data_IF_588845706013
#
_entry.id   IF_588845706013
#
_cell.length_a   1.000
_cell.length_b   1.000
_cell.length_c   1.000
_cell.angle_alpha   90.00
_cell.angle_beta   90.00
_cell.angle_gamma   90.00
#
_symmetry.space_group_name_H-M   'P 1'
#
loop_
_entity.id
_entity.type
_entity.pdbx_description
1 polymer ?
#
# COMPACT_ATOMS: atom_id res chain seq x y z
N UNK A 1 13.13 5.58 -12.38
CA UNK A 1 13.82 6.27 -10.84
C UNK A 1 12.53 7.01 -10.15
N UNK A 2 10.99 6.60 -9.99
CA UNK A 2 9.92 6.93 -9.17
C UNK A 2 10.81 6.24 -7.54
N UNK A 3 9.97 7.22 -6.48
CA UNK A 3 9.89 7.18 -5.36
C UNK A 3 8.67 6.07 -4.74
N UNK A 4 9.27 4.98 -4.81
CA UNK A 4 8.26 3.70 -4.35
C UNK A 4 8.33 3.25 -2.71
N UNK A 5 7.21 3.61 -1.74
CA UNK A 5 6.99 3.56 -0.86
C UNK A 5 6.65 1.86 -0.16
N UNK A 6 6.97 0.85 0.65
CA UNK A 6 6.45 -0.02 0.68
C UNK A 6 5.90 -0.19 2.33
N UNK A 7 4.49 -0.29 2.57
CA UNK A 7 4.29 -0.35 3.83
C UNK A 7 3.88 -1.86 4.04
N UNK A 8 5.19 -2.74 5.19
CA UNK A 8 5.03 -3.74 5.71
C UNK A 8 6.40 -4.62 5.12
N UNK A 9 7.35 -5.27 5.88
CA UNK A 9 7.96 -5.82 5.50
C UNK A 9 8.05 -7.16 6.03
N UNK A 10 7.02 -8.27 5.43
CA UNK A 10 6.99 -9.77 5.78
C UNK A 10 7.76 -10.34 4.72
N UNK A 11 8.28 -11.60 4.87
CA UNK A 11 9.00 -12.27 3.85
C UNK A 11 7.97 -12.37 2.41
N UNK A 12 6.72 -12.45 2.93
CA UNK A 12 5.78 -12.95 1.48
C UNK A 12 5.88 -12.03 0.68
N UNK A 13 5.58 -10.77 1.13
CA UNK A 13 5.15 -9.48 0.29
C UNK A 13 5.98 -7.93 -0.04
N UNK A 14 6.14 -7.61 1.58
CA UNK A 14 6.83 -6.94 1.26
C UNK A 14 8.73 -6.49 0.91
N UNK A 15 9.18 -7.66 1.46
CA UNK A 15 10.43 -7.86 1.35
C UNK A 15 10.65 -8.15 0.27
N UNK A 16 10.28 -9.09 -0.78
CA UNK A 16 10.25 -9.45 -2.27
C UNK A 16 9.99 -8.12 -3.02
N UNK A 17 8.97 -7.34 -2.66
CA UNK A 17 8.58 -6.13 -3.41
C UNK A 17 9.68 -5.00 -3.74
N UNK A 18 10.03 -4.96 -2.17
CA UNK A 18 10.40 -4.29 -2.15
C UNK A 18 12.33 -4.15 -3.01
N UNK A 19 13.05 -5.49 -2.81
CA UNK A 19 13.92 -6.40 -3.74
C UNK A 19 13.44 -6.14 -5.58
N UNK A 20 12.41 -6.62 -5.77
CA UNK A 20 12.11 -6.07 -7.36
C UNK A 20 11.50 -5.04 -7.60
N UNK A 21 11.12 -3.93 -6.58
CA UNK A 21 10.67 -2.19 -6.78
C UNK A 21 12.28 -1.64 -7.32
N UNK A 22 13.21 -2.02 -6.56
CA UNK A 22 14.63 -1.80 -6.58
C UNK A 22 15.73 -2.68 -7.85
N UNK A 23 15.65 -3.29 -8.41
CA UNK A 23 15.88 -4.15 -9.62
C UNK A 23 16.70 -2.79 -11.07
N UNK A 24 17.63 -2.98 -11.35
CA UNK A 24 17.98 -2.30 -12.62
C UNK A 24 17.34 -2.78 -13.58
N UNK A 25 16.76 -1.74 -13.95
CA UNK A 25 15.61 -2.12 -15.29
C UNK A 25 14.24 -2.05 -15.10
N UNK A 26 13.58 -2.16 -16.76
CA UNK A 26 11.84 -2.63 -16.19
C UNK A 26 11.51 -3.85 -15.01
N UNK A 27 10.71 -4.19 -14.40
CA UNK A 27 9.73 -3.38 -13.91
C UNK A 27 10.14 -2.63 -12.48
N UNK A 28 11.41 -2.48 -12.54
CA UNK A 28 12.45 -2.54 -10.96
C UNK A 28 11.91 -0.62 -11.28
N UNK A 29 13.90 -0.28 -11.20
CA UNK A 29 14.43 1.38 -11.41
C UNK A 29 14.13 2.68 -10.55
N UNK A 30 13.23 2.32 -9.27
CA UNK A 30 12.95 2.85 -8.01
C UNK A 30 13.65 2.99 -7.60
N UNK A 31 13.86 4.45 -6.52
CA UNK A 31 14.22 4.76 -5.14
C UNK A 31 13.08 4.07 -4.44
N UNK A 32 13.41 3.30 -3.38
CA UNK A 32 12.64 2.35 -2.48
C UNK A 32 12.68 2.40 -0.83
N UNK A 33 11.54 3.28 -0.22
CA UNK A 33 11.68 3.42 0.89
C UNK A 33 10.64 2.15 1.79
N UNK A 34 11.32 1.48 2.60
CA UNK A 34 10.54 0.39 3.30
C UNK A 34 9.73 0.88 4.59
N UNK A 35 8.81 1.10 4.86
CA UNK A 35 7.95 1.49 6.37
C UNK A 35 7.60 0.46 7.24
N UNK A 36 7.36 0.22 8.27
CA UNK A 36 6.97 -0.62 9.52
C UNK A 36 6.40 0.05 10.39
N UNK A 37 5.84 -1.39 11.51
CA UNK A 37 5.31 -0.50 12.60
C UNK A 37 6.15 0.07 13.68
N UNK A 38 7.27 0.40 13.05
CA UNK A 38 8.27 1.08 14.06
C UNK A 38 8.62 2.15 13.40
N UNK A 39 8.28 2.73 12.21
CA UNK A 39 8.73 3.97 11.44
C UNK A 39 8.23 4.77 11.74
N UNK A 40 8.52 6.15 12.61
CA UNK A 40 7.76 7.31 12.82
C UNK A 40 7.21 8.22 11.41
N UNK A 41 6.42 9.14 11.78
CA UNK A 41 6.08 9.65 10.21
C UNK A 41 5.94 9.58 8.73
N UNK A 42 5.25 7.83 9.28
CA UNK A 42 4.71 7.26 7.87
C UNK A 42 3.78 7.93 7.08
N UNK A 43 3.00 8.45 7.40
CA UNK A 43 1.92 9.64 6.24
C UNK A 43 3.08 10.86 5.69
N UNK A 44 4.26 11.03 6.03
CA UNK A 44 4.90 12.35 5.86
C UNK A 44 6.02 11.50 4.49
N UNK A 45 6.07 10.06 4.85
CA UNK A 45 7.03 8.87 3.64
C UNK A 45 6.28 8.88 2.81
N UNK A 46 4.95 8.09 3.16
CA UNK A 46 3.74 8.23 2.02
C UNK A 46 3.23 9.38 1.03
N UNK A 47 3.21 10.81 1.37
CA UNK A 47 3.58 11.79 0.64
C UNK A 47 4.09 11.76 -0.05
N UNK A 48 5.22 11.69 -0.09
CA UNK A 48 6.38 11.59 -0.79
C UNK A 48 6.31 10.73 -2.11
N UNK A 49 5.85 9.66 -2.27
CA UNK A 49 5.59 8.55 -2.96
C UNK A 49 4.86 8.97 -4.25
N UNK A 50 5.44 8.44 -5.32
CA UNK A 50 4.74 8.35 -6.39
C UNK A 50 4.13 6.98 -6.61
N UNK A 51 4.38 5.61 -6.55
CA UNK A 51 4.19 4.30 -5.90
C UNK A 51 4.39 4.03 -4.05
N UNK A 52 2.80 3.04 -4.26
CA UNK A 52 2.47 3.11 -2.70
C UNK A 52 2.05 1.17 -2.18
N UNK A 53 2.95 0.76 -1.89
CA UNK A 53 2.50 -1.26 -1.93
C UNK A 53 1.72 -0.58 -0.45
N UNK A 54 0.89 -1.48 -0.51
CA UNK A 54 -0.05 -1.61 1.38
C UNK A 54 0.24 -3.33 1.37
N UNK A 55 0.76 -3.89 2.16
CA UNK A 55 1.28 -4.86 2.78
C UNK A 55 1.50 -4.94 4.17
N UNK A 56 0.27 -4.43 4.72
CA UNK A 56 0.04 -4.24 6.50
C UNK A 56 -0.62 -5.49 6.67
N UNK A 57 -1.96 -6.13 6.64
CA UNK A 57 -2.99 -6.87 6.84
C UNK A 57 -3.63 -5.94 8.21
N UNK A 58 -3.56 -4.94 7.58
CA UNK A 58 -4.79 -4.13 8.86
C UNK A 58 -5.55 -2.82 7.75
N UNK A 59 -6.60 -3.51 7.79
CA UNK A 59 -7.93 -2.76 7.20
C UNK A 59 -7.91 -1.55 7.26
N UNK A 60 -8.22 -0.80 5.86
CA UNK A 60 -8.18 0.82 5.43
C UNK A 60 -7.19 1.65 6.43
N UNK A 61 -5.90 1.10 6.66
CA UNK A 61 -4.81 1.90 7.26
C UNK A 61 -4.11 2.87 6.51
N UNK A 62 -4.31 2.55 5.21
CA UNK A 62 -3.88 3.67 3.94
C UNK A 62 -5.02 4.42 4.02
N UNK A 63 -5.22 5.96 4.07
CA UNK A 63 -5.93 7.16 4.22
C UNK A 63 -5.60 8.12 3.30
N UNK A 64 -6.86 8.58 2.91
CA UNK A 64 -6.33 9.85 1.75
C UNK A 64 -5.44 11.09 1.96
N UNK A 65 -5.17 11.28 3.15
CA UNK A 65 -4.31 12.13 3.46
C UNK A 65 -2.95 11.44 3.81
N UNK A 66 -2.07 10.70 3.75
CA UNK A 66 -1.46 10.11 3.27
C UNK A 66 -1.08 9.40 1.56
N UNK A 67 -1.64 10.46 0.99
CA UNK A 67 -1.69 9.89 -0.46
C UNK A 67 -1.50 11.14 -0.89
N UNK A 68 -0.62 11.05 -1.79
CA UNK A 68 -0.27 12.21 -2.64
C UNK A 68 -1.15 12.32 -4.10
N UNK A 69 -1.32 13.21 -4.72
CA UNK A 69 -2.00 13.62 -5.83
C UNK A 69 -1.46 12.57 -6.86
N UNK A 70 -2.14 11.72 -8.07
CA UNK A 70 -1.65 11.29 -8.79
C UNK A 70 -1.14 10.34 -8.27
N UNK A 71 -0.87 9.64 -7.70
CA UNK A 71 -0.05 8.11 -7.29
C UNK A 71 -0.64 7.06 -7.60
N UNK A 72 0.10 5.85 -7.95
CA UNK A 72 -0.22 4.66 -7.62
C UNK A 72 -0.54 3.45 -6.51
N UNK A 73 -1.52 3.44 -6.21
CA UNK A 73 -1.36 2.50 -4.70
C UNK A 73 -1.19 0.64 -5.22
N UNK A 74 -1.10 0.34 -5.07
CA UNK A 74 -1.68 -1.43 -4.78
C UNK A 74 -1.79 -2.06 -3.87
N UNK A 75 -2.77 -2.64 -3.37
CA UNK A 75 -3.22 -2.86 -2.21
C UNK A 75 -3.64 -4.58 -2.07
N UNK A 76 -2.50 -4.73 -1.12
CA UNK A 76 -2.40 -6.65 -0.97
C UNK A 76 -3.22 -6.99 0.16
N UNK A 77 -3.73 -5.83 0.68
CA UNK A 77 -4.73 -5.95 1.72
C UNK A 77 -5.37 -7.22 1.87
N UNK A 78 -5.96 -8.42 2.48
CA UNK A 78 -7.20 -9.32 2.12
C UNK A 78 -7.57 -10.12 3.52
N UNK A 79 -7.76 -8.97 4.34
CA UNK A 79 -8.36 -9.17 5.96
C UNK A 79 -9.75 -9.13 6.04
N UNK A 80 -10.45 -10.22 6.61
CA UNK A 80 -11.64 -10.45 6.43
C UNK A 80 -12.14 -9.86 7.56
N UNK A 81 -13.11 -9.10 7.04
CA UNK A 81 -14.06 -8.30 8.59
C UNK A 81 -15.43 -9.15 8.50
N UNK A 82 -16.02 -8.87 9.24
CA UNK A 82 -17.17 -9.66 9.67
C UNK A 82 -18.42 -8.61 9.05
N UNK A 83 -19.63 -9.64 8.58
CA UNK A 83 -20.19 -9.11 7.74
C UNK A 83 -21.22 -9.80 8.06
N UNK A 84 -22.59 -9.40 8.14
CA UNK A 84 -23.65 -10.00 8.09
C UNK A 84 -24.51 -9.53 6.95
N UNK A 85 -23.74 -8.80 6.28
CA UNK A 85 -24.62 -8.47 4.63
C UNK A 85 -24.21 -9.75 3.22
N UNK A 86 -23.11 -10.91 3.98
CA UNK A 86 -22.62 -11.70 2.99
C UNK A 86 -22.63 -13.23 3.18
N UNK A 87 -22.74 -14.14 2.53
CA UNK A 87 -23.30 -15.38 3.05
C UNK A 87 -22.19 -16.27 3.81
N UNK A 88 -21.09 -16.05 3.59
CA UNK A 88 -20.24 -16.15 4.44
C UNK A 88 -19.88 -15.70 5.31
N UNK A 89 -20.27 -14.74 5.97
CA UNK A 89 -20.31 -14.18 7.32
C UNK A 89 -19.07 -12.99 7.92
N UNK A 90 -18.49 -12.56 6.66
CA UNK A 90 -17.03 -11.65 5.98
C UNK A 90 -17.66 -11.27 5.01
N UNK A 91 -16.72 -9.99 4.82
CA UNK A 91 -16.50 -9.46 3.66
C UNK A 91 -14.77 -9.17 4.03
N UNK A 92 -14.19 -9.01 2.09
CA UNK A 92 -12.45 -9.20 2.53
C UNK A 92 -12.23 -7.52 2.44
N UNK A 93 -11.33 -7.20 3.10
CA UNK A 93 -11.21 -5.42 3.17
C UNK A 93 -9.57 -5.53 2.64
N UNK A 94 -9.18 -4.27 1.90
CA UNK A 94 -7.93 -4.37 1.95
C UNK A 94 -7.04 -2.91 3.11
N UNK A 95 -5.57 -3.19 2.89
CA UNK A 95 -5.05 -2.30 3.56
C UNK A 95 -5.62 -0.88 3.51
N UNK A 96 -5.74 -0.27 2.20
CA UNK A 96 -6.26 0.99 1.88
C UNK A 96 -8.27 1.14 2.32
N UNK A 97 -8.21 2.48 2.26
CA UNK A 97 -9.57 3.18 2.35
C UNK A 97 -9.88 3.47 1.05
N UNK A 98 -10.34 2.23 0.24
CA UNK A 98 -10.14 2.74 -1.55
C UNK A 98 -11.36 4.00 -1.86
N UNK A 99 -12.63 3.74 -1.20
CA UNK A 99 -13.77 5.03 -1.16
C UNK A 99 -12.72 6.52 -1.35
N UNK A 100 -11.72 6.56 -0.26
CA UNK A 100 -11.45 7.67 -0.04
C UNK A 100 -9.91 7.92 -0.87
N UNK A 101 -9.14 7.10 -1.36
CA UNK A 101 -7.75 7.08 -1.59
C UNK A 101 -8.31 7.02 -3.13
N UNK A 102 -9.41 6.31 -3.65
CA UNK A 102 -8.99 6.33 -4.92
C UNK A 102 -9.23 7.29 -5.88
N UNK A 103 -10.06 8.70 -5.49
CA UNK A 103 -10.40 9.49 -5.83
C UNK A 103 -8.67 10.49 -6.60
N UNK A 104 -8.04 10.51 -5.45
CA UNK A 104 -6.25 10.54 -5.73
C UNK A 104 -5.59 10.29 -6.30
N UNK A 105 -5.90 8.77 -6.93
CA UNK A 105 -4.73 8.13 -7.47
C UNK A 105 -4.77 8.08 -9.07
N UNK A 106 -3.38 8.26 -9.84
CA UNK A 106 -3.84 7.69 -11.12
C UNK A 106 -4.73 6.61 -11.41
N UNK A 107 -3.73 5.48 -10.47
CA UNK A 107 -4.13 3.97 -10.39
C UNK A 107 -4.00 3.73 -8.95
N UNK A 108 -5.39 2.48 -9.00
CA UNK A 108 -5.79 1.70 -7.26
C UNK A 108 -6.41 0.45 -7.67
N UNK A 109 -5.54 -0.47 -7.16
CA UNK A 109 -6.21 -2.00 -6.65
C UNK A 109 -6.90 -2.12 -5.43
#
# INVERSE_FOLDING_TARGET
GKHCVILGRSNIVGKPAALLMMQKGYPGDCTVTVCHSRTKNIKEICLQADIIIAALGVPEFLKADMVKEGAVVIDVGTTRVPSDKTKSGFKLTGDVAFHEVAPKCSYIT
#
